data_IF_854198811502
#
_entry.id   IF_854198811502
#
_cell.length_a   1.000
_cell.length_b   1.000
_cell.length_c   1.000
_cell.angle_alpha   90.00
_cell.angle_beta   90.00
_cell.angle_gamma   90.00
#
_symmetry.space_group_name_H-M   'P 1'
#
loop_
_entity.id
_entity.type
_entity.pdbx_description
1 polymer ?
#
# COMPACT_ATOMS: atom_id res chain seq x y z
N UNK A 1 6.21 4.99 17.10
CA UNK A 1 5.96 5.57 15.93
C UNK A 1 4.58 5.89 14.77
N UNK A 2 3.95 5.10 14.79
CA UNK A 2 2.83 5.17 14.30
C UNK A 2 1.93 5.93 14.93
N UNK A 3 2.44 5.96 16.54
CA UNK A 3 1.10 7.07 16.83
C UNK A 3 1.31 8.82 16.37
N UNK A 4 2.17 8.78 16.08
CA UNK A 4 2.62 10.35 16.00
C UNK A 4 2.05 11.36 14.64
N UNK A 5 1.43 10.79 13.63
CA UNK A 5 1.10 11.95 12.65
C UNK A 5 -0.23 10.94 12.09
N UNK A 6 -1.36 10.84 12.43
CA UNK A 6 -2.27 9.75 12.18
C UNK A 6 -2.83 10.25 10.61
N UNK A 7 -2.75 11.37 10.38
CA UNK A 7 -3.12 11.97 8.90
C UNK A 7 -2.00 11.64 8.24
N UNK A 8 -0.57 11.46 8.27
CA UNK A 8 0.44 11.04 7.64
C UNK A 8 0.16 9.44 7.25
N UNK A 9 0.22 8.64 8.05
CA UNK A 9 -0.32 7.50 7.96
C UNK A 9 -0.98 6.76 6.98
N UNK A 10 -2.36 7.74 7.32
CA UNK A 10 -3.48 7.30 6.29
C UNK A 10 -3.52 7.83 4.87
N UNK A 11 -2.73 8.78 4.26
CA UNK A 11 -2.33 9.40 3.02
C UNK A 11 -1.51 8.10 2.71
N UNK A 12 -0.39 7.96 3.45
CA UNK A 12 0.53 6.81 3.13
C UNK A 12 0.11 5.18 2.89
N UNK A 13 -1.04 5.23 3.75
CA UNK A 13 -1.67 4.01 3.21
C UNK A 13 -2.25 4.12 2.15
N UNK A 14 -3.09 5.19 1.43
CA UNK A 14 -3.87 5.11 0.41
C UNK A 14 -3.02 5.53 -0.54
N UNK A 15 -1.97 6.21 -0.64
CA UNK A 15 -0.52 6.16 -1.45
C UNK A 15 -0.44 5.20 -1.87
N UNK A 16 -0.17 4.15 -0.62
CA UNK A 16 0.61 3.17 -1.19
C UNK A 16 -0.15 1.92 -1.88
N UNK A 17 -1.51 2.24 -1.26
CA UNK A 17 -3.10 1.30 -2.07
C UNK A 17 -2.96 1.58 -3.96
N UNK A 18 -2.85 2.62 -4.07
CA UNK A 18 -3.00 3.30 -5.27
C UNK A 18 -2.02 2.77 -5.93
N UNK A 19 -0.81 3.24 -6.05
CA UNK A 19 0.41 2.86 -6.58
C UNK A 19 0.42 1.27 -6.55
N UNK A 20 0.03 -0.09 -5.39
CA UNK A 20 0.01 -0.95 -5.34
C UNK A 20 -0.93 -1.43 -7.42
N UNK A 21 -2.00 -0.56 -7.07
CA UNK A 21 -3.04 -1.11 -8.50
C UNK A 21 -2.67 -0.97 -9.64
N UNK A 22 -1.74 0.82 -9.46
CA UNK A 22 -0.65 1.14 -11.14
C UNK A 22 0.23 0.16 -10.98
N UNK A 23 0.79 -0.63 -10.19
CA UNK A 23 1.96 -1.42 -10.48
C UNK A 23 1.26 -2.63 -10.91
N UNK A 24 0.30 -3.63 -10.22
CA UNK A 24 -0.52 -4.65 -11.12
C UNK A 24 -1.04 -4.17 -12.00
N UNK A 25 -1.90 -3.34 -12.58
CA UNK A 25 -2.20 -2.51 -14.12
C UNK A 25 -0.99 -2.80 -15.00
N UNK A 26 -0.01 -2.55 -14.89
CA UNK A 26 1.15 -1.93 -15.66
C UNK A 26 1.37 -3.40 -16.00
N UNK A 27 1.98 -4.49 -14.45
CA UNK A 27 2.40 -6.05 -14.94
C UNK A 27 1.52 -6.88 -15.93
N UNK A 28 -0.24 -6.32 -16.06
CA UNK A 28 -1.06 -6.74 -16.45
C UNK A 28 -1.02 -6.41 -17.91
N UNK A 29 -0.57 -4.93 -18.72
CA UNK A 29 -0.78 -4.59 -19.73
C UNK A 29 0.60 -5.21 -20.27
N UNK A 30 1.75 -4.90 -19.25
CA UNK A 30 2.91 -6.06 -20.12
C UNK A 30 2.45 -7.34 -20.07
N UNK A 31 1.57 -8.13 -19.65
CA UNK A 31 1.72 -9.98 -19.86
C UNK A 31 1.08 -9.54 -21.01
N UNK A 32 0.10 -8.80 -21.34
CA UNK A 32 -0.73 -8.85 -22.98
C UNK A 32 -0.20 -8.62 -24.05
N UNK A 33 1.18 -7.92 -24.08
CA UNK A 33 1.98 -7.69 -25.29
C UNK A 33 3.24 -9.35 -25.53
N UNK A 34 2.33 -9.02 -26.89
CA UNK A 34 2.90 -10.23 -28.07
C UNK A 34 4.61 -10.26 -28.09
N UNK A 35 4.82 -9.19 -28.25
CA UNK A 35 6.51 -8.97 -28.13
C UNK A 35 7.21 -8.88 -26.77
N UNK A 36 7.51 -9.96 -25.89
CA UNK A 36 8.22 -9.37 -24.61
C UNK A 36 9.69 -9.66 -24.55
N UNK A 37 10.32 -8.85 -23.76
CA UNK A 37 11.43 -8.80 -23.48
C UNK A 37 12.15 -9.69 -23.03
N UNK A 38 13.41 -9.68 -23.21
CA UNK A 38 14.30 -11.26 -22.77
C UNK A 38 14.11 -10.80 -21.29
N UNK A 39 14.26 -12.37 -20.71
CA UNK A 39 13.85 -12.34 -19.13
C UNK A 39 15.39 -11.45 -18.55
N UNK A 40 16.46 -11.72 -19.12
CA UNK A 40 17.94 -10.82 -18.78
C UNK A 40 17.43 -9.14 -18.83
N UNK A 41 17.00 -8.87 -19.79
CA UNK A 41 16.73 -7.77 -19.79
C UNK A 41 16.08 -6.98 -18.74
N UNK A 42 14.58 -7.59 -18.34
CA UNK A 42 13.73 -7.64 -16.94
C UNK A 42 14.26 -7.39 -16.17
N UNK A 43 15.12 -8.80 -16.07
CA UNK A 43 16.07 -8.80 -14.62
C UNK A 43 17.10 -7.86 -14.23
N UNK A 44 18.13 -7.36 -15.34
CA UNK A 44 18.81 -6.13 -15.25
C UNK A 44 18.28 -4.94 -14.73
N UNK A 45 16.77 -4.59 -15.64
CA UNK A 45 16.45 -3.15 -15.22
C UNK A 45 15.74 -3.36 -13.74
N UNK A 46 15.55 -4.20 -13.07
CA UNK A 46 14.73 -4.46 -11.79
C UNK A 46 15.98 -4.40 -11.00
N UNK A 47 17.19 -5.11 -11.15
CA UNK A 47 18.26 -5.00 -10.39
C UNK A 47 19.18 -4.14 -9.86
N UNK A 48 18.98 -3.31 -11.36
CA UNK A 48 19.21 -1.88 -11.02
C UNK A 48 19.04 -0.69 -10.33
N UNK A 49 17.15 -1.39 -10.62
CA UNK A 49 16.73 -0.51 -9.52
C UNK A 49 16.51 -0.56 -8.24
N UNK A 50 16.85 -1.82 -8.33
CA UNK A 50 17.08 -2.18 -6.32
C UNK A 50 18.26 -1.86 -5.99
N UNK A 51 19.29 -1.37 -6.73
CA UNK A 51 20.52 -1.10 -6.73
C UNK A 51 20.54 0.70 -5.74
N UNK A 52 19.76 1.05 -6.93
CA UNK A 52 19.41 2.73 -6.56
C UNK A 52 18.62 2.76 -5.30
N UNK A 53 17.70 2.20 -4.99
CA UNK A 53 16.65 2.49 -4.31
C UNK A 53 17.77 1.84 -2.89
N UNK A 54 18.30 0.70 -2.95
CA UNK A 54 19.16 0.65 -1.53
C UNK A 54 20.31 1.72 -1.25
N UNK A 55 20.80 2.30 -2.53
CA UNK A 55 21.89 3.76 -2.11
C UNK A 55 20.97 5.00 -1.16
N UNK A 56 19.77 5.03 -1.92
CA UNK A 56 18.68 6.43 -1.46
C UNK A 56 18.50 5.53 0.33
N UNK A 57 17.89 4.59 0.10
CA UNK A 57 17.38 4.21 1.51
C UNK A 57 18.28 4.17 2.78
N UNK A 58 19.32 3.74 2.14
CA UNK A 58 20.62 4.28 3.46
C UNK A 58 20.94 5.64 3.41
N UNK A 59 21.34 6.42 2.62
CA UNK A 59 21.07 8.01 2.69
C UNK A 59 20.09 8.50 3.56
N UNK A 60 18.65 8.23 3.25
CA UNK A 60 17.55 8.65 4.33
C UNK A 60 17.72 8.54 5.33
N UNK A 61 18.23 7.24 5.61
CA UNK A 61 18.15 6.40 7.12
C UNK A 61 19.45 6.61 7.28
N UNK A 62 20.57 7.82 7.71
CA UNK A 62 21.71 7.40 8.18
C UNK A 62 21.97 7.31 9.70
N UNK A 63 20.82 6.92 10.69
CA UNK A 63 20.50 6.55 11.86
C UNK A 63 19.64 4.96 11.91
N UNK A 64 19.71 4.20 12.35
CA UNK A 64 19.19 2.99 12.70
C UNK A 64 18.06 3.44 13.27
N UNK A 65 16.75 3.20 13.42
CA UNK A 65 16.14 3.81 13.58
C UNK A 65 15.10 2.10 14.60
N UNK A 66 14.58 2.18 15.48
CA UNK A 66 13.81 0.87 16.88
C UNK A 66 12.89 1.01 16.05
N UNK A 67 13.31 -0.36 15.42
CA UNK A 67 11.94 -1.30 14.23
C UNK A 67 12.22 -1.04 13.20
N UNK A 68 13.08 -0.36 12.75
CA UNK A 68 13.58 -0.30 11.34
C UNK A 68 14.70 0.37 11.03
N UNK A 69 16.18 -0.29 10.77
CA UNK A 69 17.37 0.14 9.65
C UNK A 69 17.16 -0.42 8.33
N UNK A 70 18.19 -0.02 7.78
CA UNK A 70 18.68 0.30 6.58
C UNK A 70 18.58 -0.74 5.88
N UNK A 71 19.87 -1.70 6.71
CA UNK A 71 19.52 -3.35 6.24
C UNK A 71 17.70 -4.05 6.32
N UNK A 72 17.00 -3.56 6.97
CA UNK A 72 15.98 -4.15 7.14
C UNK A 72 15.20 -3.95 5.89
N UNK A 73 15.43 -2.78 5.72
CA UNK A 73 14.84 -1.82 4.30
C UNK A 73 15.18 -2.56 3.11
N UNK A 74 16.71 -2.24 3.16
CA UNK A 74 17.48 -3.41 1.95
C UNK A 74 16.67 -4.48 1.56
N UNK A 75 16.74 -5.20 2.49
CA UNK A 75 16.03 -7.06 2.47
C UNK A 75 14.42 -6.35 1.53
N UNK A 76 13.57 -5.49 2.09
CA UNK A 76 12.18 -5.38 2.32
C UNK A 76 12.39 -4.82 0.45
N UNK A 77 12.91 -4.10 0.04
CA UNK A 77 13.31 -4.20 -1.55
C UNK A 77 13.17 -4.94 -2.08
N UNK A 78 14.72 -5.94 -1.36
CA UNK A 78 14.78 -7.23 -2.50
C UNK A 78 13.21 -8.32 -2.45
N UNK A 79 12.20 -8.20 -1.57
CA UNK A 79 11.19 -9.05 -1.58
C UNK A 79 10.37 -8.48 -2.75
N UNK A 80 10.13 -6.84 -2.17
CA UNK A 80 9.29 -6.23 -3.80
C UNK A 80 9.96 -6.78 -4.93
N UNK A 81 11.42 -6.94 -5.20
CA UNK A 81 11.84 -7.20 -6.32
C UNK A 81 11.19 -8.42 -6.81
N UNK A 82 11.33 -9.64 -6.01
CA UNK A 82 11.41 -10.62 -6.29
C UNK A 82 9.86 -10.65 -6.28
N UNK A 83 8.69 -10.18 -6.05
CA UNK A 83 7.39 -10.47 -6.44
C UNK A 83 7.54 -10.13 -8.08
N UNK A 84 7.74 -8.21 -8.37
CA UNK A 84 7.62 -7.71 -9.43
C UNK A 84 8.20 -8.80 -10.44
N UNK A 85 9.81 -9.51 -10.64
CA UNK A 85 9.82 -10.10 -10.95
C UNK A 85 8.81 -11.21 -11.87
N UNK A 86 8.57 -12.27 -10.51
CA UNK A 86 7.28 -13.14 -10.89
C UNK A 86 6.45 -12.79 -11.25
N UNK A 87 5.72 -11.62 -11.27
CA UNK A 87 4.47 -10.80 -12.00
C UNK A 87 4.55 -10.64 -13.63
N UNK A 88 6.03 -10.52 -13.91
CA UNK A 88 6.62 -9.91 -15.12
C UNK A 88 6.94 -11.37 -15.89
N UNK A 89 6.74 -12.67 -15.10
CA UNK A 89 6.98 -13.81 -15.50
C UNK A 89 8.86 -14.17 -15.58
N UNK A 90 9.37 -13.81 -14.40
CA UNK A 90 10.76 -14.05 -14.68
C UNK A 90 11.06 -14.59 -13.18
N UNK A 91 12.08 -15.43 -13.43
CA UNK A 91 12.11 -16.51 -12.03
C UNK A 91 12.86 -15.41 -10.84
N UNK A 92 12.62 -15.33 -9.65
CA UNK A 92 13.11 -14.49 -8.39
C UNK A 92 14.62 -14.60 -8.67
N UNK A 93 15.17 -13.50 -7.97
CA UNK A 93 16.68 -13.03 -8.10
C UNK A 93 17.52 -13.34 -6.49
N UNK A 94 16.68 -12.56 -5.58
CA UNK A 94 16.96 -11.85 -4.44
C UNK A 94 16.96 -13.62 -3.35
N UNK A 95 15.49 -14.16 -3.43
CA UNK A 95 14.78 -14.89 -2.46
C UNK A 95 14.74 -14.16 -1.29
N UNK A 96 14.20 -13.21 -1.18
CA UNK A 96 14.21 -12.63 0.16
C UNK A 96 13.29 -12.74 0.74
N UNK A 97 12.86 -12.41 2.22
CA UNK A 97 11.77 -12.82 3.33
C UNK A 97 11.17 -11.29 3.41
N UNK A 98 9.81 -10.97 3.85
CA UNK A 98 9.42 -9.66 4.57
C UNK A 98 10.46 -9.67 5.67
N UNK A 99 10.99 -8.77 5.91
CA UNK A 99 11.19 -8.82 7.27
C UNK A 99 10.38 -7.87 7.75
N UNK A 100 9.42 -7.10 7.77
CA UNK A 100 8.26 -6.56 8.38
C UNK A 100 6.82 -7.11 8.61
N UNK A 101 6.87 -8.00 9.47
CA UNK A 101 5.36 -8.62 9.41
C UNK A 101 3.85 -7.79 9.91
N UNK A 102 4.64 -6.53 10.48
CA UNK A 102 3.15 -5.38 10.69
C UNK A 102 2.19 -5.21 8.89
N UNK A 103 3.64 -4.82 8.24
CA UNK A 103 3.38 -4.33 6.68
C UNK A 103 2.23 -5.37 6.23
N UNK A 104 2.44 -6.43 6.32
CA UNK A 104 1.13 -7.52 6.10
C UNK A 104 -0.20 -7.40 6.77
N UNK A 105 -0.15 -6.78 7.70
CA UNK A 105 -1.61 -6.27 8.47
C UNK A 105 -1.81 -4.74 7.45
N UNK A 106 -1.10 -3.90 7.23
CA UNK A 106 -1.54 -2.88 6.27
C UNK A 106 -2.05 -3.33 4.61
N UNK A 107 -1.29 -4.27 4.09
CA UNK A 107 -1.63 -4.73 3.15
C UNK A 107 -3.17 -5.21 2.97
N UNK A 108 -3.36 -6.10 3.79
CA UNK A 108 -4.41 -7.00 4.30
C UNK A 108 -5.45 -6.23 4.82
N UNK A 109 -5.76 -4.96 4.56
CA UNK A 109 -7.19 -3.95 4.10
C UNK A 109 -7.82 -4.01 3.02
N UNK A 110 -7.04 -4.29 1.98
CA UNK A 110 -7.19 -4.64 0.67
C UNK A 110 -8.30 -5.70 0.74
N UNK A 111 -8.50 -6.73 1.96
CA UNK A 111 -9.68 -7.58 1.94
C UNK A 111 -10.47 -7.37 3.53
N UNK A 112 -10.70 -6.16 3.41
CA UNK A 112 -11.24 -6.20 4.69
C UNK A 112 -12.84 -5.58 3.95
N UNK A 113 -13.81 -6.53 4.68
CA UNK A 113 -14.81 -6.77 2.82
C UNK A 113 -15.68 -5.32 3.37
N UNK A 114 -15.70 -4.85 2.32
CA UNK A 114 -16.66 -3.33 1.78
C UNK A 114 -18.05 -3.05 2.82
N UNK A 115 -18.52 -4.54 3.39
CA UNK A 115 -19.34 -4.90 3.93
C UNK A 115 -19.14 -4.29 5.56
N UNK A 116 -18.03 -4.63 5.95
CA UNK A 116 -17.58 -4.41 7.49
C UNK A 116 -17.23 -2.50 7.34
N UNK A 117 -16.93 -2.07 6.26
CA UNK A 117 -16.32 -0.65 7.03
C UNK A 117 -17.88 0.15 6.95
N UNK A 118 -18.88 -0.12 6.05
CA UNK A 118 -20.62 0.56 6.29
C UNK A 118 -21.08 0.53 7.58
N UNK A 119 -20.55 -0.57 8.32
CA UNK A 119 -21.66 -0.54 9.48
C UNK A 119 -21.07 0.45 10.64
N UNK A 120 -19.92 0.35 10.66
CA UNK A 120 -18.73 1.37 11.69
C UNK A 120 -19.61 2.81 11.52
N UNK A 121 -19.33 3.12 10.32
CA UNK A 121 -19.75 5.18 10.41
C UNK A 121 -21.30 4.66 10.71
N UNK A 122 -21.95 4.36 9.87
CA UNK A 122 -23.64 4.39 10.30
C UNK A 122 -23.87 4.73 11.85
N UNK A 123 -23.45 3.44 12.95
CA UNK A 123 -23.19 3.65 14.36
C UNK A 123 -23.14 5.10 15.07
N UNK A 124 -22.57 5.77 14.32
CA UNK A 124 -22.05 7.50 14.86
C UNK A 124 -22.57 8.30 14.54
N UNK A 125 -23.08 8.27 13.55
CA UNK A 125 -24.22 9.33 12.71
C UNK A 125 -25.88 9.26 13.14
N UNK A 126 -26.27 8.91 13.79
CA UNK A 126 -27.41 8.94 14.44
C UNK A 126 -28.29 7.72 15.24
N UNK A 127 -27.84 7.19 16.15
CA UNK A 127 -29.05 7.00 16.67
C UNK A 127 -28.99 7.43 18.26
N UNK A 128 -29.83 8.76 18.47
CA UNK A 128 -30.27 9.22 19.53
C UNK A 128 -31.22 10.49 18.74
N UNK A 129 -32.60 9.20 18.62
CA UNK A 129 -33.84 10.43 18.41
C UNK A 129 -34.43 10.78 19.44
N UNK A 130 -34.49 12.30 19.98
CA UNK A 130 -35.36 12.62 21.04
C UNK A 130 -36.57 12.64 20.10
N UNK A 131 -37.86 11.98 20.42
CA UNK A 131 -39.06 11.90 18.96
C UNK A 131 -39.67 13.21 19.26
N UNK A 132 -39.22 14.57 19.89
CA UNK A 132 -40.11 15.16 19.63
C UNK A 132 -39.65 17.01 19.14
N UNK A 133 -38.99 16.89 18.55
CA UNK A 133 -38.61 18.17 17.52
C UNK A 133 -38.60 18.32 16.30
N UNK A 134 -39.27 17.26 15.01
CA UNK A 134 -39.84 17.30 13.80
C UNK A 134 -40.94 17.73 13.63
N UNK A 135 -41.52 19.07 14.26
CA UNK A 135 -42.37 19.62 13.17
C UNK A 135 -41.70 21.33 12.79
N UNK A 136 -41.72 20.86 11.69
CA UNK A 136 -41.52 21.56 10.77
C UNK A 136 -42.56 22.08 9.70
N UNK A 137 -43.66 23.22 10.45
CA UNK A 137 -44.72 23.32 9.92
C UNK A 137 -44.37 23.75 8.42
N UNK A 138 -45.15 23.43 7.40
CA UNK A 138 -44.85 24.17 5.82
C UNK A 138 -45.99 25.57 5.45
N UNK A 139 -46.54 25.96 6.76
CA UNK A 139 -47.67 26.62 6.62
C UNK A 139 -47.13 28.42 6.67
N UNK A 140 -46.00 28.68 6.47
CA UNK A 140 -45.32 30.00 6.62
C UNK A 140 -44.59 30.51 5.71
N UNK A 141 -45.60 31.00 4.82
CA UNK A 141 -45.16 31.44 3.50
C UNK A 141 -45.47 33.47 3.75
N UNK A 142 -44.41 34.06 3.09
CA UNK A 142 -44.16 35.38 3.04
C UNK A 142 -43.05 36.28 4.29
#
# INVERSE_FOLDING_TARGET
>A
VVMMLPGLCFSNELISRDEGLHCDFACLMYNKLENKLPAETITNIITTAVDIEKEFVKDALPVELIGMNSNSMCQYIEFCADRLLVQLGVEKRYNAINPFDWMDLISLQGKSNFFEKRVGEYGKAGVGADADEALFDLSLDF
#
